data_IF_217400859758
#
_entry.id   IF_217400859758
#
_cell.length_a   1.000
_cell.length_b   1.000
_cell.length_c   1.000
_cell.angle_alpha   90.00
_cell.angle_beta   90.00
_cell.angle_gamma   90.00
#
_symmetry.space_group_name_H-M   'P 1'
#
loop_
_entity.id
_entity.type
_entity.pdbx_description
1 polymer ?
#
# COMPACT_ATOMS: atom_id res chain seq x y z
N UNK A 1 -13.05 15.26 -9.09
CA UNK A 1 -13.50 16.47 -8.48
C UNK A 1 -13.94 16.98 -8.94
N UNK A 2 -13.81 17.38 -10.66
CA UNK A 2 -14.91 18.24 -11.80
C UNK A 2 -16.44 17.82 -11.62
N UNK A 3 -16.92 16.47 -11.60
CA UNK A 3 -17.88 16.03 -11.16
C UNK A 3 -18.56 16.36 -10.11
N UNK A 4 -18.89 17.23 -9.17
CA UNK A 4 -19.12 17.46 -7.68
C UNK A 4 -20.15 17.00 -7.70
N UNK A 5 -20.96 16.74 -8.41
CA UNK A 5 -22.15 16.12 -8.12
C UNK A 5 -21.59 14.37 -7.04
N UNK A 6 -21.14 13.78 -8.34
CA UNK A 6 -20.67 12.59 -9.08
C UNK A 6 -19.52 12.13 -7.18
N UNK A 7 -18.88 13.37 -6.99
CA UNK A 7 -17.88 13.09 -5.87
C UNK A 7 -18.41 13.26 -4.91
N UNK A 8 -19.45 13.80 -4.23
CA UNK A 8 -20.62 13.96 -3.07
C UNK A 8 -21.21 13.12 -3.34
N UNK A 9 -21.62 12.82 -3.79
CA UNK A 9 -22.17 11.28 -3.75
C UNK A 9 -21.60 10.01 -3.07
N UNK A 10 -20.32 10.07 -4.02
CA UNK A 10 -19.17 8.57 -3.19
C UNK A 10 -18.41 9.24 -1.78
N UNK A 11 -18.40 10.30 -1.70
CA UNK A 11 -18.14 10.90 -0.35
C UNK A 11 -19.50 10.13 0.50
N UNK A 12 -20.28 10.74 0.39
CA UNK A 12 -21.87 10.19 1.28
C UNK A 12 -21.49 8.87 1.62
N UNK A 13 -21.49 7.52 0.46
CA UNK A 13 -21.14 6.43 0.46
C UNK A 13 -20.20 5.75 1.08
N UNK A 14 -19.00 6.30 1.36
CA UNK A 14 -17.62 6.23 2.06
C UNK A 14 -17.87 6.44 3.28
N UNK A 15 -18.18 7.71 3.46
CA UNK A 15 -18.46 8.32 4.85
C UNK A 15 -20.02 7.36 6.11
N UNK A 16 -20.95 7.21 5.18
CA UNK A 16 -21.98 5.54 5.96
C UNK A 16 -21.00 4.47 5.84
N UNK A 17 -20.25 4.11 5.01
CA UNK A 17 -19.46 3.11 5.29
C UNK A 17 -18.12 3.22 6.35
N UNK A 18 -18.44 4.43 7.21
CA UNK A 18 -17.32 4.32 8.31
C UNK A 18 -16.08 5.02 7.50
N UNK A 19 -16.13 5.55 6.35
CA UNK A 19 -14.53 6.41 6.14
C UNK A 19 -14.21 7.83 6.54
N UNK A 20 -13.26 7.83 7.72
CA UNK A 20 -13.09 8.84 8.24
C UNK A 20 -12.46 10.13 8.45
N UNK A 21 -11.16 9.91 6.67
CA UNK A 21 -10.79 10.52 6.27
C UNK A 21 -11.11 10.49 4.46
N UNK A 22 -11.64 11.45 3.64
CA UNK A 22 -11.79 11.20 2.03
C UNK A 22 -10.66 11.88 1.42
N UNK A 23 -10.15 11.24 0.78
CA UNK A 23 -9.35 11.56 -0.17
C UNK A 23 -9.95 11.90 -1.80
N UNK A 24 -9.71 12.88 -2.11
CA UNK A 24 -10.06 13.53 -3.51
C UNK A 24 -9.22 13.68 -4.46
N UNK A 25 -8.79 13.04 -5.84
CA UNK A 25 -7.79 13.74 -7.19
C UNK A 25 -8.06 15.08 -7.30
N UNK A 26 -7.10 15.67 -7.36
CA UNK A 26 -6.83 17.34 -7.74
C UNK A 26 -5.83 17.27 -9.07
N UNK A 27 -6.13 17.71 -10.34
CA UNK A 27 -5.22 17.19 -11.32
C UNK A 27 -5.12 19.12 -11.92
N UNK A 28 -5.47 19.73 -11.81
CA UNK A 28 -5.36 21.19 -12.07
C UNK A 28 -6.07 22.31 -10.87
N UNK A 29 -5.89 23.62 -11.46
CA UNK A 29 -6.89 24.64 -10.92
C UNK A 29 -8.18 24.75 -10.61
N UNK A 30 -9.15 24.21 -11.46
CA UNK A 30 -10.65 23.95 -11.77
C UNK A 30 -10.81 23.00 -10.84
N UNK A 31 -10.37 22.03 -10.75
CA UNK A 31 -10.78 20.71 -9.41
C UNK A 31 -9.77 21.08 -8.10
N UNK A 32 -8.97 22.03 -7.65
CA UNK A 32 -8.93 22.94 -6.80
C UNK A 32 -10.10 23.80 -5.85
N UNK A 33 -10.91 24.36 -6.83
CA UNK A 33 -11.81 25.00 -6.71
C UNK A 33 -13.19 24.55 -6.35
N UNK A 34 -13.13 23.41 -6.96
CA UNK A 34 -14.38 22.26 -6.83
C UNK A 34 -14.26 21.94 -5.05
N UNK A 35 -13.21 21.85 -4.65
CA UNK A 35 -13.24 21.30 -3.12
C UNK A 35 -14.10 22.10 -2.29
N UNK A 36 -13.96 23.45 -2.14
CA UNK A 36 -15.26 24.47 -1.72
C UNK A 36 -16.47 23.80 -2.10
N UNK A 37 -16.84 23.85 -3.43
CA UNK A 37 -18.52 23.52 -3.46
C UNK A 37 -18.60 22.56 -2.78
N UNK A 38 -17.42 21.39 -2.77
CA UNK A 38 -17.90 19.82 -2.18
C UNK A 38 -18.09 19.72 -0.82
N UNK A 39 -17.36 20.96 0.31
CA UNK A 39 -17.45 21.40 1.21
C UNK A 39 -18.83 21.76 1.77
N UNK A 40 -19.07 23.01 1.10
CA UNK A 40 -19.90 24.13 1.33
C UNK A 40 -21.34 23.49 1.00
N UNK A 41 -21.28 22.15 0.08
CA UNK A 41 -22.20 21.07 -0.34
C UNK A 41 -22.76 19.64 0.94
N UNK A 42 -21.42 19.00 1.23
CA UNK A 42 -21.57 18.33 2.18
C UNK A 42 -22.06 19.03 4.29
N UNK A 43 -21.54 20.28 4.12
CA UNK A 43 -21.74 20.77 5.38
C UNK A 43 -23.42 21.04 5.52
N UNK A 44 -24.20 21.82 4.19
CA UNK A 44 -25.44 21.94 4.12
C UNK A 44 -26.49 20.47 4.70
N UNK A 45 -25.50 19.65 4.00
CA UNK A 45 -26.16 17.96 4.33
C UNK A 45 -25.43 17.61 5.98
N UNK A 46 -25.25 18.20 6.76
CA UNK A 46 -24.75 18.13 8.09
C UNK A 46 -23.44 17.00 8.05
N UNK A 47 -22.55 16.79 6.81
CA UNK A 47 -21.82 15.61 6.95
C UNK A 47 -20.95 16.51 6.95
N UNK A 48 -19.48 16.58 8.54
CA UNK A 48 -18.20 16.80 8.58
C UNK A 48 -17.32 15.75 8.40
N UNK A 49 -16.46 16.08 7.21
CA UNK A 49 -15.79 14.80 7.14
C UNK A 49 -14.35 15.45 6.48
N UNK A 50 -13.21 15.28 6.95
CA UNK A 50 -12.00 16.14 6.27
C UNK A 50 -11.66 15.18 5.04
N UNK A 51 -11.21 16.18 3.99
CA UNK A 51 -11.05 16.55 2.55
C UNK A 51 -9.25 16.31 2.01
N UNK A 52 -8.82 15.56 1.93
CA UNK A 52 -7.85 15.59 1.63
C UNK A 52 -7.33 15.32 -0.10
N UNK A 53 -6.77 16.70 -0.57
CA UNK A 53 -6.79 16.80 -1.90
C UNK A 53 -5.36 16.46 -2.08
N UNK A 54 -5.26 15.53 -3.48
CA UNK A 54 -4.26 14.31 -4.12
C UNK A 54 -3.38 15.66 -5.43
N UNK A 55 -2.78 15.88 -5.27
CA UNK A 55 -2.52 16.94 -5.83
C UNK A 55 -0.87 16.18 -6.43
N UNK A 56 -0.40 16.30 -7.80
CA UNK A 56 0.23 15.68 -8.31
C UNK A 56 0.79 16.94 -9.42
N UNK A 57 2.14 16.66 -9.96
CA UNK A 57 3.05 17.95 -10.63
C UNK A 57 3.03 19.49 -10.69
N UNK A 58 1.99 20.48 -10.32
CA UNK A 58 1.92 21.47 -10.26
C UNK A 58 1.77 21.84 -8.70
N UNK A 59 2.71 22.67 -8.17
CA UNK A 59 2.77 23.34 -7.08
C UNK A 59 1.37 24.40 -6.67
N UNK A 60 1.38 25.13 -8.26
CA UNK A 60 -0.14 26.15 -7.80
C UNK A 60 -0.97 25.45 -7.69
N UNK A 61 -1.36 24.49 -8.07
CA UNK A 61 -2.48 23.79 -7.66
C UNK A 61 -2.67 23.01 -6.33
N UNK A 62 -1.40 22.65 -5.59
CA UNK A 62 -1.58 22.53 -4.32
C UNK A 62 -1.87 23.79 -3.51
N UNK A 63 -1.28 24.80 -4.14
CA UNK A 63 -1.60 26.36 -3.08
C UNK A 63 -2.99 26.39 -3.15
N UNK A 64 -3.19 26.48 -4.09
CA UNK A 64 -4.99 26.76 -4.41
C UNK A 64 -6.18 25.83 -3.44
N UNK A 65 -5.69 24.28 -3.68
CA UNK A 65 -6.05 23.60 -2.93
C UNK A 65 -5.84 23.19 -1.32
N UNK A 66 -4.53 24.42 -1.03
CA UNK A 66 -4.70 24.70 0.21
C UNK A 66 -5.63 25.50 0.78
N UNK A 67 -6.46 26.12 -0.03
CA UNK A 67 -7.19 27.38 0.78
C UNK A 67 -8.59 26.82 1.29
N UNK A 68 -8.69 25.27 0.56
CA UNK A 68 -10.22 24.72 0.54
C UNK A 68 -9.95 23.56 0.98
N UNK A 69 -8.60 22.54 1.61
CA UNK A 69 -9.34 21.36 1.40
C UNK A 69 -8.08 21.16 3.17
N UNK A 70 -8.89 20.82 4.17
CA UNK A 70 -8.05 20.35 5.50
C UNK A 70 -6.42 19.96 5.30
N UNK A 71 -6.28 18.92 4.28
CA UNK A 71 -5.04 18.39 3.72
C UNK A 71 -4.91 18.35 2.57
N UNK A 72 -3.95 18.76 2.32
CA UNK A 72 -3.01 18.88 0.90
C UNK A 72 -1.66 17.67 0.88
N UNK A 73 -1.72 16.71 -0.13
CA UNK A 73 -0.44 16.10 -0.27
C UNK A 73 0.35 16.38 -1.37
N UNK A 74 1.33 16.77 -1.44
CA UNK A 74 2.45 16.78 -2.39
C UNK A 74 3.24 15.58 -2.32
N UNK A 75 4.42 15.66 -3.98
CA UNK A 75 5.10 14.65 -3.70
C UNK A 75 6.94 15.50 -3.63
N UNK A 76 7.26 15.00 -3.04
CA UNK A 76 8.90 15.69 -3.11
C UNK A 76 9.60 15.59 -4.40
N UNK A 77 9.45 14.88 -5.45
CA UNK A 77 9.68 14.47 -6.79
C UNK A 77 9.50 15.81 -7.53
N UNK A 78 8.11 16.13 -7.16
CA UNK A 78 7.79 17.75 -7.78
C UNK A 78 8.18 19.18 -7.35
N UNK A 79 8.62 19.12 -6.63
CA UNK A 79 9.24 20.37 -5.85
C UNK A 79 10.76 20.84 -5.62
N UNK A 80 11.51 19.72 -6.48
CA UNK A 80 12.81 20.13 -6.77
C UNK A 80 12.90 20.91 -7.83
N UNK A 81 13.62 22.07 -8.17
CA UNK A 81 14.02 22.55 -9.24
C UNK A 81 15.22 23.64 -8.79
N UNK A 82 16.60 23.56 -8.89
CA UNK A 82 17.26 24.37 -8.21
C UNK A 82 17.83 25.24 -9.48
N UNK A 83 18.20 26.47 -8.74
CA UNK A 83 19.39 27.62 -9.86
C UNK A 83 20.53 27.71 -9.33
N UNK A 84 21.42 28.19 -9.90
CA UNK A 84 22.46 28.11 -9.94
C UNK A 84 23.32 29.09 -8.55
N UNK A 85 24.46 27.91 -8.19
CA UNK A 85 24.74 28.16 -6.84
C UNK A 85 23.50 28.47 -5.72
N UNK A 86 22.82 27.62 -5.81
CA UNK A 86 21.50 27.17 -4.84
C UNK A 86 22.05 25.80 -4.28
N UNK A 87 21.92 25.65 -2.57
CA UNK A 87 22.19 24.34 -2.15
C UNK A 87 20.45 23.41 -2.38
N UNK A 88 20.30 22.64 -2.16
CA UNK A 88 19.14 21.36 -2.16
C UNK A 88 18.33 21.66 -1.09
N UNK A 89 18.62 22.06 0.12
CA UNK A 89 17.51 23.18 0.57
C UNK A 89 17.30 24.15 0.29
N UNK A 90 17.77 25.13 -0.05
CA UNK A 90 17.54 26.63 -0.32
C UNK A 90 16.76 26.31 -1.76
N UNK A 91 17.16 25.41 -2.43
CA UNK A 91 16.11 24.80 -4.08
C UNK A 91 14.56 24.38 -3.26
N UNK A 92 14.22 23.47 -2.68
CA UNK A 92 13.10 22.94 -1.96
C UNK A 92 12.59 24.53 -1.45
N UNK A 93 13.54 25.05 -0.02
CA UNK A 93 12.56 25.70 0.43
C UNK A 93 12.06 27.34 -0.20
N UNK A 94 12.64 27.08 -1.64
CA UNK A 94 12.10 28.65 -2.43
C UNK A 94 10.78 27.95 -2.87
N UNK A 95 10.69 26.81 -3.14
CA UNK A 95 9.54 26.27 -4.03
C UNK A 95 8.25 25.65 -3.25
N UNK A 96 8.89 25.49 -1.68
CA UNK A 96 8.14 25.38 -0.42
C UNK A 96 7.30 26.58 -0.24
N UNK A 97 7.86 27.51 0.17
CA UNK A 97 7.50 28.40 0.92
C UNK A 97 6.37 29.46 1.23
N UNK A 98 5.58 29.38 -0.65
CA UNK A 98 4.54 29.94 -1.23
C UNK A 98 3.31 29.08 -0.56
N UNK A 99 3.43 27.73 -0.16
CA UNK A 99 2.55 26.55 0.19
C UNK A 99 2.72 26.40 1.30
N UNK A 100 3.70 26.57 2.01
CA UNK A 100 3.94 26.83 3.59
C UNK A 100 2.75 27.93 4.28
N UNK A 101 3.15 29.23 3.74
CA UNK A 101 2.92 30.58 3.66
C UNK A 101 1.23 30.07 4.08
N UNK A 102 0.63 29.66 2.80
CA UNK A 102 -1.14 29.67 2.53
C UNK A 102 -1.05 28.24 3.57
N UNK A 103 -0.82 27.34 3.74
CA UNK A 103 -1.47 26.28 5.09
C UNK A 103 -1.51 27.16 6.25
N UNK A 104 0.08 28.11 6.70
CA UNK A 104 -0.23 28.52 8.15
C UNK A 104 -1.46 29.08 7.98
N UNK A 105 -1.66 30.10 7.22
CA UNK A 105 -3.17 31.06 7.35
C UNK A 105 -4.48 30.14 7.04
N UNK A 106 -4.52 29.27 6.72
CA UNK A 106 -5.77 28.55 6.33
C UNK A 106 -5.61 27.49 7.39
N UNK A 107 -4.83 27.24 8.27
CA UNK A 107 -4.26 25.81 9.40
C UNK A 107 -4.99 24.16 8.71
N UNK A 108 -4.11 24.65 7.29
CA UNK A 108 -4.51 22.84 6.15
C UNK A 108 -2.87 22.50 6.58
N UNK A 109 -3.07 21.20 6.66
CA UNK A 109 -1.93 20.44 6.80
C UNK A 109 -1.35 19.70 5.54
N UNK A 110 0.18 19.59 5.43
CA UNK A 110 1.08 18.66 4.57
C UNK A 110 1.58 17.64 4.33
N UNK A 111 0.65 16.71 4.05
CA UNK A 111 1.19 15.43 3.81
C UNK A 111 2.11 15.34 2.61
N UNK A 112 3.38 15.15 2.84
CA UNK A 112 4.66 14.77 2.15
C UNK A 112 4.28 13.25 1.61
N UNK A 113 4.26 13.18 0.50
CA UNK A 113 3.79 11.53 0.21
C UNK A 113 5.21 11.06 -1.23
N UNK A 114 5.75 10.41 -0.61
CA UNK A 114 7.02 9.76 -1.31
C UNK A 114 6.30 8.41 -1.88
N UNK A 115 6.30 7.99 -3.35
CA UNK A 115 6.02 6.92 -4.05
C UNK A 115 7.22 6.43 -4.91
N UNK A 116 7.32 5.08 -4.56
CA UNK A 116 8.84 4.17 -5.22
C UNK A 116 8.39 4.53 -6.78
N UNK A 117 9.68 4.82 -7.72
CA UNK A 117 9.75 5.28 -8.79
C UNK A 117 8.99 6.66 -9.17
N UNK A 118 8.74 7.49 -8.55
CA UNK A 118 8.60 9.00 -8.07
C UNK A 118 9.20 9.57 -8.16
N UNK A 119 10.53 9.29 -7.36
CA UNK A 119 11.64 10.51 -6.88
C UNK A 119 12.72 11.65 -8.00
N UNK A 120 13.16 12.27 -7.31
CA UNK A 120 13.71 13.13 -8.11
C UNK A 120 14.56 12.58 -9.21
N UNK A 121 15.52 13.04 -10.16
CA UNK A 121 16.48 12.34 -10.72
C UNK A 121 17.77 12.56 -9.69
N UNK A 122 17.83 13.54 -8.65
CA UNK A 122 18.47 13.76 -8.00
C UNK A 122 19.24 12.85 -6.87
N UNK A 123 17.90 12.28 -6.29
CA UNK A 123 17.78 11.45 -5.05
C UNK A 123 17.68 9.80 -6.00
N UNK A 124 17.49 9.71 -7.23
CA UNK A 124 17.68 8.56 -7.92
C UNK A 124 19.25 8.48 -8.39
N UNK A 125 19.96 9.40 -8.70
CA UNK A 125 21.52 9.45 -8.64
C UNK A 125 22.27 8.96 -7.56
N UNK A 126 21.75 9.87 -6.63
CA UNK A 126 22.52 9.95 -5.44
C UNK A 126 22.51 8.43 -4.36
N UNK A 127 20.95 8.14 -4.39
CA UNK A 127 20.64 7.29 -3.58
C UNK A 127 20.10 5.76 -4.48
N UNK A 128 19.73 5.79 -5.89
CA UNK A 128 18.78 4.55 -6.64
C UNK A 128 17.10 5.08 -5.91
N UNK A 129 16.49 3.85 -6.48
CA UNK A 129 15.07 4.09 -6.09
C UNK A 129 14.91 2.97 -5.26
N UNK A 130 15.29 3.43 -3.58
CA UNK A 130 16.02 2.06 -2.60
C UNK A 130 15.04 3.34 -1.38
N UNK A 131 14.93 2.41 -0.43
CA UNK A 131 14.11 2.61 0.86
C UNK A 131 14.88 3.94 1.39
N UNK A 132 16.22 3.67 1.27
CA UNK A 132 16.99 4.94 1.83
C UNK A 132 16.88 6.33 0.85
N UNK A 133 16.45 5.92 -1.00
CA UNK A 133 16.60 7.33 -1.35
C UNK A 133 15.03 8.02 -1.50
N UNK A 134 14.01 6.82 -1.39
CA UNK A 134 12.54 7.33 -0.48
C UNK A 134 12.48 8.52 0.99
N UNK A 135 13.45 7.37 1.41
CA UNK A 135 13.44 7.94 3.22
C UNK A 135 14.00 9.69 3.29
N UNK A 136 15.51 9.86 2.31
CA UNK A 136 16.27 10.94 2.35
C UNK A 136 15.67 11.70 1.61
N UNK A 137 14.76 11.68 0.67
CA UNK A 137 13.94 12.44 -0.02
C UNK A 137 13.01 13.16 0.80
N UNK A 138 12.30 12.56 1.75
CA UNK A 138 11.33 13.28 2.39
C UNK A 138 12.04 13.69 3.58
N UNK A 139 13.32 13.09 4.02
CA UNK A 139 14.15 13.65 5.47
C UNK A 139 14.00 15.64 4.59
N UNK A 140 14.71 15.33 3.19
CA UNK A 140 15.11 16.97 2.97
C UNK A 140 13.86 18.06 3.43
N UNK A 141 12.52 17.78 3.16
CA UNK A 141 11.50 18.54 3.04
C UNK A 141 11.20 18.62 4.49
N UNK A 142 11.39 17.22 5.48
CA UNK A 142 11.31 17.41 6.89
C UNK A 142 12.38 18.58 7.75
N UNK A 143 13.37 18.92 7.19
CA UNK A 143 14.50 19.80 7.37
C UNK A 143 13.50 20.87 7.35
N UNK A 144 13.76 21.58 5.89
CA UNK A 144 13.05 22.42 5.24
C UNK A 144 11.40 23.35 6.33
N UNK A 145 10.52 22.24 6.35
CA UNK A 145 9.92 22.70 7.12
C UNK A 145 10.17 22.84 8.61
N UNK A 146 10.90 22.70 9.24
CA UNK A 146 11.61 22.74 10.21
C UNK A 146 12.12 24.15 10.73
N UNK A 147 12.86 24.59 9.04
CA UNK A 147 13.39 25.41 9.24
C UNK A 147 12.35 26.90 8.61
N UNK A 148 11.13 26.40 8.70
CA UNK A 148 10.31 27.42 8.14
C UNK A 148 9.28 27.23 9.49
N UNK A 149 10.04 26.87 10.67
CA UNK A 149 8.48 26.37 11.59
C UNK A 149 7.22 26.71 11.10
N UNK A 150 7.01 25.19 10.40
CA UNK A 150 5.59 24.41 10.03
C UNK A 150 5.48 22.97 10.23
N UNK A 151 4.98 22.76 11.23
CA UNK A 151 5.05 21.68 12.10
C UNK A 151 3.58 20.72 11.61
N UNK A 152 2.73 21.43 11.06
CA UNK A 152 1.52 20.65 10.61
C UNK A 152 1.43 19.78 9.09
N UNK A 153 2.64 18.79 9.56
CA UNK A 153 2.73 17.72 8.63
C UNK A 153 2.29 15.91 8.89
N UNK A 154 2.12 15.71 7.99
CA UNK A 154 2.11 14.13 7.79
C UNK A 154 2.64 13.49 6.96
N UNK A 155 3.42 12.55 6.84
CA UNK A 155 4.62 11.71 6.33
C UNK A 155 4.27 10.36 5.80
N UNK A 156 4.57 10.47 4.33
CA UNK A 156 3.93 8.91 4.04
C UNK A 156 4.64 8.59 2.87
N UNK A 157 5.43 7.11 2.66
CA UNK A 157 6.29 6.43 1.80
C UNK A 157 5.56 4.98 1.73
N UNK A 158 4.88 4.99 0.10
CA UNK A 158 4.68 3.92 -0.32
C UNK A 158 5.57 3.63 -1.53
N UNK A 159 4.82 2.02 -1.27
CA UNK A 159 5.77 1.41 -2.69
C UNK A 159 4.18 -0.21 -2.93
N UNK A 160 4.53 -0.63 -4.02
CA UNK A 160 3.56 -1.92 -4.12
C UNK A 160 4.57 -3.31 -3.61
N UNK A 161 5.47 -2.87 -3.60
CA UNK A 161 6.35 -4.07 -2.70
C UNK A 161 6.17 -4.10 -1.09
N UNK A 162 5.47 -5.29 -0.45
CA UNK A 162 5.47 -5.32 0.83
C UNK A 162 6.45 -4.99 1.69
N UNK A 163 7.55 -5.78 1.45
CA UNK A 163 9.34 -5.86 2.19
C UNK A 163 9.81 -4.22 2.07
N UNK A 164 9.55 -3.87 0.74
CA UNK A 164 10.06 -2.30 0.87
C UNK A 164 9.75 -1.64 1.05
N UNK A 165 7.90 -1.67 1.34
CA UNK A 165 6.87 -0.58 2.32
C UNK A 165 7.16 -1.00 3.67
N UNK A 166 7.51 -1.97 4.02
CA UNK A 166 7.43 -2.29 5.63
C UNK A 166 9.64 -1.27 6.11
N UNK A 167 10.30 -1.97 4.82
CA UNK A 167 11.67 -1.82 5.20
C UNK A 167 11.85 0.00 5.53
N UNK A 168 11.56 0.88 4.19
CA UNK A 168 11.02 1.99 4.32
C UNK A 168 10.83 2.70 5.63
N UNK A 169 9.71 1.89 5.94
CA UNK A 169 8.95 2.49 6.84
C UNK A 169 9.72 2.60 8.53
N UNK A 170 10.19 1.49 8.51
CA UNK A 170 11.22 1.28 10.02
C UNK A 170 12.60 2.37 9.64
N UNK A 171 12.76 2.12 8.10
CA UNK A 171 13.91 2.97 8.34
C UNK A 171 13.71 4.64 8.63
N UNK A 172 12.15 5.10 7.76
CA UNK A 172 11.76 6.78 8.04
C UNK A 172 11.48 6.89 9.61
N UNK A 173 11.43 5.74 10.56
CA UNK A 173 10.82 6.08 12.03
C UNK A 173 12.30 5.88 12.64
N UNK A 174 13.49 5.65 12.28
CA UNK A 174 14.74 5.40 12.59
C UNK A 174 15.44 7.08 12.45
N UNK A 175 14.92 7.29 11.18
CA UNK A 175 15.59 8.36 11.04
C UNK A 175 14.93 9.91 11.95
N UNK A 176 13.93 9.46 11.93
CA UNK A 176 13.13 10.48 12.80
C UNK A 176 13.54 10.80 14.19
N UNK A 177 13.44 9.60 14.40
CA UNK A 177 14.34 8.91 16.08
C UNK A 177 15.29 9.50 16.03
N UNK A 178 16.50 9.53 15.17
CA UNK A 178 18.06 9.96 15.33
C UNK A 178 17.94 11.43 15.28
N UNK A 179 17.07 12.11 14.64
CA UNK A 179 16.54 14.10 14.66
C UNK A 179 15.98 14.44 15.84
N UNK A 180 15.65 13.32 16.42
CA UNK A 180 14.64 13.95 17.70
C UNK A 180 13.45 14.28 17.54
N UNK A 181 12.82 13.76 16.28
CA UNK A 181 11.47 14.77 15.68
C UNK A 181 10.71 13.57 15.19
N UNK A 182 8.94 13.82 15.58
CA UNK A 182 7.83 13.18 15.79
C UNK A 182 6.77 13.54 14.99
N UNK A 183 6.48 12.54 13.55
CA UNK A 183 5.57 13.28 13.07
C UNK A 183 4.40 11.85 12.55
N UNK A 184 2.91 12.19 12.25
CA UNK A 184 2.42 11.06 11.95
C UNK A 184 2.95 10.50 11.07
N UNK A 185 2.65 9.15 10.50
CA UNK A 185 3.11 8.06 9.41
C UNK A 185 1.56 8.03 9.12
N UNK A 186 1.45 8.20 7.41
CA UNK A 186 0.53 7.55 6.83
C UNK A 186 0.73 6.67 6.04
N UNK A 187 0.03 5.30 6.04
CA UNK A 187 0.63 3.94 6.21
C UNK A 187 -0.32 3.40 4.44
N UNK A 188 0.27 2.95 3.84
CA UNK A 188 -0.57 1.87 2.62
C UNK A 188 0.33 1.03 1.59
N UNK A 189 -0.15 0.62 1.40
CA UNK A 189 0.50 -0.51 0.21
C UNK A 189 -0.06 0.43 -1.28
N UNK A 190 1.01 0.69 -2.27
CA UNK A 190 0.43 1.67 -3.62
C UNK A 190 0.17 0.46 -4.74
N UNK A 191 -0.43 0.56 -5.50
CA UNK A 191 -0.93 -0.09 -6.88
C UNK A 191 -1.00 -2.11 -6.44
N UNK A 192 -1.44 -2.11 -5.24
CA UNK A 192 -1.30 -3.38 -4.65
C UNK A 192 -2.33 -4.76 -5.52
N UNK A 193 -2.84 -3.99 -6.91
CA UNK A 193 -3.76 -4.67 -7.80
C UNK A 193 -5.47 -4.82 -6.89
N UNK A 194 -6.35 -5.75 -7.44
CA UNK A 194 -7.49 -6.09 -6.72
C UNK A 194 -7.55 -7.70 -6.34
N UNK A 195 -8.85 -7.72 -6.42
CA UNK A 195 -9.49 -8.96 -5.65
C UNK A 195 -8.35 -9.13 -4.20
N UNK A 196 -8.51 -10.98 -4.34
CA UNK A 196 -7.55 -11.38 -3.14
C UNK A 196 -6.05 -10.93 -2.71
N UNK A 197 -5.59 -10.48 -3.73
CA UNK A 197 -3.76 -10.09 -3.77
C UNK A 197 -3.80 -8.81 -3.18
N UNK A 198 -4.77 -7.71 -4.02
CA UNK A 198 -4.43 -6.71 -2.88
C UNK A 198 -4.71 -6.25 -1.79
N UNK A 199 -5.87 -6.65 -1.24
CA UNK A 199 -6.03 -7.39 -0.19
C UNK A 199 -5.31 -7.90 1.34
N UNK A 200 -4.53 -8.68 0.89
CA UNK A 200 -3.23 -9.81 1.36
C UNK A 200 -2.14 -8.73 1.54
N UNK A 201 -1.71 -8.12 0.26
CA UNK A 201 -0.80 -7.02 0.03
C UNK A 201 -1.10 -6.54 0.86
N UNK A 202 -2.51 -5.57 1.40
CA UNK A 202 -2.45 -4.23 2.02
C UNK A 202 -2.44 -4.65 3.71
N UNK A 203 -3.17 -6.03 3.84
CA UNK A 203 -3.08 -6.67 5.27
C UNK A 203 -1.46 -6.99 5.71
N UNK A 204 -0.62 -7.53 4.92
CA UNK A 204 0.41 -7.81 5.03
C UNK A 204 1.34 -6.57 5.81
N UNK A 205 1.31 -5.49 4.82
CA UNK A 205 3.08 -4.35 4.87
C UNK A 205 1.64 -3.37 5.87
N UNK A 206 0.56 -3.28 6.16
CA UNK A 206 -0.16 -2.18 6.89
C UNK A 206 -0.26 -3.12 8.51
N UNK A 207 -0.65 -4.18 8.25
CA UNK A 207 -0.54 -4.97 9.65
C UNK A 207 0.56 -5.32 10.63
N UNK A 208 1.45 -5.47 10.14
CA UNK A 208 3.23 -5.49 10.39
C UNK A 208 3.45 -4.13 10.87
N UNK A 209 3.51 -2.81 10.16
CA UNK A 209 3.47 -1.23 10.69
C UNK A 209 2.79 -1.10 12.18
N UNK A 210 1.43 -1.36 11.43
CA UNK A 210 0.48 -1.21 13.03
C UNK A 210 0.78 -2.06 14.37
N UNK A 211 1.38 -3.10 14.16
CA UNK A 211 1.63 -4.03 15.20
C UNK A 211 3.20 -3.67 15.55
N UNK A 212 3.73 -2.72 15.14
CA UNK A 212 5.11 -2.11 15.77
C UNK A 212 4.77 -0.81 16.16
N UNK A 213 3.68 -0.58 16.34
CA UNK A 213 2.77 1.01 16.72
C UNK A 213 3.39 1.52 15.52
N UNK A 214 3.64 1.66 14.94
CA UNK A 214 3.87 2.34 13.31
C UNK A 214 2.83 2.74 12.73
N UNK A 215 2.09 4.05 12.87
CA UNK A 215 0.65 4.14 11.60
C UNK A 215 -0.33 5.12 12.61
N UNK A 216 -0.58 6.62 12.17
CA UNK A 216 -1.88 6.98 12.64
C UNK A 216 -3.19 7.02 11.72
N UNK A 217 -2.58 7.06 10.73
CA UNK A 217 -3.71 7.00 9.50
C UNK A 217 -3.43 5.89 8.66
N UNK A 218 -4.22 4.93 7.73
CA UNK A 218 -3.80 3.77 6.82
C UNK A 218 -4.74 4.28 5.75
N UNK A 219 -4.27 3.62 4.65
CA UNK A 219 -5.27 3.94 3.45
C UNK A 219 -5.02 1.91 2.54
N UNK A 220 -6.00 1.53 2.86
CA UNK A 220 -6.05 0.41 1.58
C UNK A 220 -6.19 0.63 0.20
N UNK A 221 -5.51 0.26 -1.15
CA UNK A 221 -5.63 0.79 -2.34
C UNK A 221 -5.90 -0.52 -2.95
N UNK A 222 -7.19 -0.44 -3.91
CA UNK A 222 -7.38 -1.43 -4.56
C UNK A 222 -7.80 -1.00 -6.11
N UNK A 223 -7.85 -1.70 -6.87
CA UNK A 223 -8.26 -1.82 -8.06
C UNK A 223 -9.86 -2.58 -8.25
N UNK A 224 -10.48 -1.59 -7.67
CA UNK A 224 -11.80 -1.84 -7.47
C UNK A 224 -12.39 -0.43 -7.16
N UNK A 225 -13.82 -0.53 -6.74
CA UNK A 225 -14.70 0.39 -5.92
C UNK A 225 -13.89 1.22 -4.53
N UNK A 226 -13.91 2.37 -4.05
CA UNK A 226 -12.99 2.59 -2.96
C UNK A 226 -14.24 2.07 -1.72
N UNK A 227 -15.36 2.41 -1.63
CA UNK A 227 -16.20 1.22 -0.46
C UNK A 227 -15.62 0.18 -0.40
N UNK A 228 -14.99 -1.25 -0.94
CA UNK A 228 -14.36 -2.11 -1.04
C UNK A 228 -12.98 -1.90 -0.19
N UNK A 229 -12.43 -0.49 -0.16
CA UNK A 229 -10.94 -0.42 0.65
C UNK A 229 -11.80 -0.74 2.09
N UNK A 230 -12.34 -0.39 2.57
CA UNK A 230 -13.24 0.15 4.54
C UNK A 230 -13.05 -1.09 4.92
N UNK A 231 -13.80 -1.79 4.46
CA UNK A 231 -13.73 -3.54 5.42
C UNK A 231 -12.07 -4.06 6.25
N UNK A 232 -11.33 -3.64 5.01
CA UNK A 232 -9.94 -4.41 5.76
C UNK A 232 -9.67 -3.09 5.90
N UNK A 233 -9.65 -2.03 5.96
CA UNK A 233 -8.97 -0.48 6.67
C UNK A 233 -9.33 -0.35 7.71
N UNK A 234 -10.53 -1.01 8.56
CA UNK A 234 -11.51 -0.44 9.69
C UNK A 234 -10.73 -2.42 10.28
N UNK A 235 -10.99 -3.19 9.92
CA UNK A 235 -10.42 -4.40 10.58
C UNK A 235 -9.11 -4.28 10.96
N UNK A 236 -8.41 -3.65 9.74
CA UNK A 236 -7.03 -3.54 10.50
C UNK A 236 -6.25 -2.26 11.65
N UNK A 237 -7.12 -1.89 11.43
CA UNK A 237 -7.27 -0.33 12.52
C UNK A 237 -7.50 -0.65 13.75
N UNK A 238 -8.59 -1.04 13.77
CA UNK A 238 -9.44 -1.85 15.05
C UNK A 238 -8.36 -3.07 15.72
N UNK A 239 -7.65 -3.38 14.77
CA UNK A 239 -6.97 -4.95 15.49
C UNK A 239 -5.98 -5.22 15.63
N UNK A 240 -4.91 -4.08 15.37
CA UNK A 240 -3.43 -3.83 15.13
C UNK A 240 -2.67 -2.19 15.47
N UNK A 241 -4.36 -1.99 15.81
CA UNK A 241 -3.34 -0.46 16.27
C UNK A 241 -2.55 -0.45 17.24
N UNK A 242 -2.64 0.49 17.99
CA UNK A 242 -1.63 0.83 18.83
C UNK A 242 -2.57 0.43 20.46
N UNK A 243 -3.73 0.37 20.28
CA UNK A 243 -4.36 0.20 21.83
C UNK A 243 -4.79 -1.51 21.95
N UNK A 244 -4.09 -2.39 21.08
CA UNK A 244 -4.30 -3.78 20.80
C UNK A 244 -2.78 -4.90 20.24
N UNK A 245 -1.71 -4.08 20.53
CA UNK A 245 -0.65 -4.33 20.20
C UNK A 245 0.17 -5.65 20.56
N UNK A 246 -0.59 -6.16 21.96
CA UNK A 246 -0.02 -7.32 22.85
C UNK A 246 -0.96 -9.02 22.93
N UNK A 247 -2.19 -8.43 21.91
CA UNK A 247 -2.61 -9.90 22.13
C UNK A 247 -2.96 -10.95 20.83
N UNK A 248 -2.03 -10.42 19.95
CA UNK A 248 -1.89 -11.34 18.31
C UNK A 248 -1.06 -12.68 17.83
N UNK A 249 -0.24 -12.38 19.38
CA UNK A 249 0.96 -13.56 18.72
C UNK A 249 1.20 -14.61 19.37
N UNK A 250 -0.23 -14.58 20.14
CA UNK A 250 -0.31 -15.72 21.18
C UNK A 250 -0.67 -17.25 20.59
N UNK A 251 -1.10 -17.14 19.40
CA UNK A 251 -1.91 -18.04 18.58
C UNK A 251 -1.08 -18.90 17.45
N UNK A 252 0.55 -18.74 17.66
CA UNK A 252 1.28 -19.37 16.58
C UNK A 252 1.90 -20.25 16.81
N UNK A 253 1.50 -21.52 16.38
CA UNK A 253 2.77 -22.44 17.21
C UNK A 253 3.24 -23.01 16.11
N UNK A 254 4.95 -22.67 16.52
CA UNK A 254 6.09 -23.38 15.40
C UNK A 254 6.00 -24.80 15.68
N UNK A 255 5.41 -25.86 14.75
CA UNK A 255 5.41 -27.05 15.03
C UNK A 255 6.87 -28.17 13.98
N UNK A 256 7.62 -28.96 14.61
CA UNK A 256 8.35 -29.92 13.56
C UNK A 256 7.91 -30.42 12.59
N UNK A 257 8.14 -30.64 11.78
CA UNK A 257 7.50 -31.83 10.80
C UNK A 257 8.42 -32.48 9.93
N UNK A 258 8.74 -33.71 9.80
CA UNK A 258 9.30 -34.55 8.77
C UNK A 258 8.90 -34.76 7.43
N UNK A 259 9.42 -34.06 6.37
CA UNK A 259 8.77 -34.34 5.35
C UNK A 259 9.85 -34.78 4.46
N UNK A 260 10.03 -35.19 3.33
CA UNK A 260 11.04 -35.87 2.50
C UNK A 260 11.63 -34.66 1.76
N UNK A 261 13.10 -34.94 1.49
CA UNK A 261 14.11 -33.80 1.13
C UNK A 261 13.79 -34.22 -0.72
N UNK A 262 13.30 -32.69 -0.80
CA UNK A 262 12.70 -32.36 -2.31
C UNK A 262 13.41 -31.03 -2.30
N UNK A 263 13.45 -30.40 -4.06
CA UNK A 263 13.78 -29.09 -4.42
C UNK A 263 12.82 -28.29 -4.54
N UNK A 264 12.26 -28.16 -3.33
CA UNK A 264 11.29 -26.74 -3.46
C UNK A 264 11.74 -25.68 -2.91
N UNK A 265 11.68 -24.89 -3.68
CA UNK A 265 12.38 -23.29 -3.63
C UNK A 265 11.33 -22.59 -2.76
N UNK A 266 11.62 -22.73 -1.36
CA UNK A 266 10.86 -21.32 -0.40
C UNK A 266 9.79 -22.57 0.34
N UNK A 267 9.23 -21.73 1.27
CA UNK A 267 8.30 -21.97 2.39
C UNK A 267 7.27 -23.10 1.67
N UNK A 268 7.27 -24.34 2.16
CA UNK A 268 5.98 -24.99 1.97
C UNK A 268 4.71 -24.83 2.58
N UNK A 269 3.75 -25.75 1.68
CA UNK A 269 2.27 -25.22 2.13
C UNK A 269 1.76 -26.57 2.56
N UNK A 270 1.42 -26.55 4.19
CA UNK A 270 0.71 -27.97 4.16
C UNK A 270 -0.50 -27.93 4.58
N UNK A 271 -1.76 -28.86 3.88
CA UNK A 271 -3.35 -28.19 4.31
C UNK A 271 -3.18 -29.87 5.07
N UNK A 272 -4.76 -29.88 5.61
CA UNK A 272 -4.93 -30.78 6.55
C UNK A 272 -5.70 -31.83 5.45
N UNK A 273 -6.30 -31.48 4.31
CA UNK A 273 -6.58 -32.51 3.49
C UNK A 273 -6.01 -32.05 2.45
N UNK A 274 -6.65 -32.97 1.03
CA UNK A 274 -5.79 -32.91 -0.29
C UNK A 274 -6.03 -31.35 -1.21
N UNK A 275 -5.12 -31.08 -1.41
CA UNK A 275 -5.88 -29.20 -1.69
C UNK A 275 -4.62 -28.88 -3.30
N UNK A 276 -4.97 -28.98 -3.78
CA UNK A 276 -4.47 -28.40 -5.53
C UNK A 276 -2.74 -27.07 -5.48
N UNK A 277 -3.42 -26.72 -4.36
CA UNK A 277 -2.22 -25.17 -3.97
C UNK A 277 -1.78 -25.79 -2.62
N UNK A 278 -1.69 -26.93 -2.08
CA UNK A 278 -0.36 -27.65 -1.06
C UNK A 278 0.64 -28.18 -1.62
N UNK A 279 1.83 -27.84 -1.34
CA UNK A 279 2.92 -29.41 -1.20
C UNK A 279 2.83 -30.40 -0.76
N UNK A 280 1.84 -30.28 0.65
CA UNK A 280 1.24 -31.58 1.51
C UNK A 280 0.77 -32.02 1.99
N UNK A 281 0.18 -32.91 2.44
CA UNK A 281 -0.90 -33.07 3.52
C UNK A 281 -0.61 -33.30 5.00
N UNK A 282 -1.27 -33.14 5.81
CA UNK A 282 -0.68 -33.62 7.18
C UNK A 282 -0.85 -35.74 6.80
N UNK A 283 -1.88 -35.54 6.35
CA UNK A 283 -2.49 -37.37 6.51
C UNK A 283 -1.22 -38.04 5.61
N UNK A 284 -0.44 -37.06 4.14
CA UNK A 284 0.30 -38.04 3.43
C UNK A 284 1.55 -38.01 4.08
N UNK A 285 2.03 -36.91 5.37
CA UNK A 285 3.33 -36.72 5.69
C UNK A 285 3.18 -37.82 7.20
N UNK A 286 2.00 -38.52 7.42
CA UNK A 286 1.80 -39.58 8.47
C UNK A 286 2.37 -40.80 7.69
N UNK A 287 1.91 -41.17 6.40
CA UNK A 287 0.99 -42.16 6.09
C UNK A 287 2.54 -42.93 5.46
N UNK A 288 3.62 -41.81 4.97
CA UNK A 288 4.57 -42.68 4.21
C UNK A 288 6.26 -43.23 4.84
N UNK A 289 6.49 -44.06 4.50
CA UNK A 289 7.86 -44.13 5.08
C UNK A 289 8.64 -43.60 4.09
N UNK A 290 8.60 -42.35 4.96
CA UNK A 290 9.85 -41.28 4.44
C UNK A 290 11.38 -41.97 4.15
N UNK A 291 12.06 -42.16 3.21
CA UNK A 291 13.41 -42.46 3.52
C UNK A 291 14.31 -41.60 3.54
N UNK A 292 14.23 -40.60 2.55
CA UNK A 292 15.19 -39.51 2.71
C UNK A 292 14.48 -38.33 3.56
N UNK A 293 14.65 -37.77 4.51
CA UNK A 293 14.00 -36.65 5.15
C UNK A 293 14.59 -36.07 5.94
N UNK A 294 13.84 -34.54 5.68
CA UNK A 294 14.48 -33.22 7.18
C UNK A 294 13.31 -33.16 7.70
N UNK A 295 13.58 -32.72 9.13
CA UNK A 295 13.09 -31.64 9.67
C UNK A 295 12.99 -30.44 9.78
N UNK A 296 11.53 -29.99 9.59
CA UNK A 296 11.30 -28.22 9.22
C UNK A 296 10.72 -27.81 10.07
N UNK A 297 10.54 -26.55 10.49
CA UNK A 297 9.84 -25.76 10.97
C UNK A 297 8.90 -25.19 10.37
N UNK A 298 7.71 -25.29 10.55
CA UNK A 298 6.45 -24.79 10.35
C UNK A 298 5.57 -23.69 11.18
N UNK A 299 4.70 -22.57 10.65
CA UNK A 299 3.97 -21.96 11.39
C UNK A 299 2.72 -22.49 11.16
N UNK A 300 2.24 -23.01 12.21
CA UNK A 300 0.36 -23.40 11.68
C UNK A 300 -0.43 -22.26 12.12
N UNK A 301 -1.46 -22.05 11.51
CA UNK A 301 -2.36 -20.92 12.02
C UNK A 301 -3.60 -21.86 12.33
N UNK A 302 -4.43 -22.09 13.18
CA UNK A 302 -5.51 -22.51 13.48
C UNK A 302 -6.77 -21.40 13.70
N UNK A 303 -7.51 -21.20 13.07
CA UNK A 303 -8.98 -20.16 13.45
C UNK A 303 -10.00 -20.82 13.09
N UNK A 304 -11.14 -20.21 13.90
CA UNK A 304 -12.73 -20.68 13.75
C UNK A 304 -13.38 -19.34 13.32
N UNK A 305 -14.29 -20.47 12.68
CA UNK A 305 -15.69 -18.81 12.50
C UNK A 305 -15.40 -17.81 12.16
N UNK A 306 -14.27 -17.71 10.77
CA UNK A 306 -13.93 -16.72 10.52
C UNK A 306 -14.37 -16.94 8.70
N UNK A 307 -15.15 -15.81 8.56
CA UNK A 307 -15.33 -15.88 7.07
C UNK A 307 -14.14 -15.49 6.17
N UNK A 308 -14.60 -15.79 4.77
CA UNK A 308 -13.00 -16.07 4.01
C UNK A 308 -12.36 -14.24 4.11
N UNK A 309 -12.90 -13.71 3.88
CA UNK A 309 -12.04 -12.21 3.68
C UNK A 309 -11.93 -12.12 5.14
N UNK A 310 -12.01 -12.24 6.28
CA UNK A 310 -11.83 -11.78 7.75
C UNK A 310 -10.25 -12.87 7.94
N UNK A 311 -10.45 -14.15 7.55
CA UNK A 311 -9.48 -14.93 7.49
C UNK A 311 -8.28 -14.25 6.89
N UNK A 312 -8.39 -14.26 5.21
CA UNK A 312 -7.60 -13.89 4.69
C UNK A 312 -6.67 -12.06 4.78
N UNK A 313 -7.48 -11.45 5.59
CA UNK A 313 -6.80 -10.34 6.53
C UNK A 313 -6.03 -10.85 7.52
N UNK A 314 -6.52 -11.45 8.16
CA UNK A 314 -5.82 -11.74 9.97
C UNK A 314 -5.03 -12.75 9.41
N UNK A 315 -4.92 -13.82 8.81
CA UNK A 315 -4.08 -14.86 8.43
C UNK A 315 -2.74 -13.15 7.69
N UNK A 316 -2.97 -12.96 6.85
CA UNK A 316 -1.84 -12.09 6.06
C UNK A 316 -1.00 -11.17 7.23
N UNK A 317 -1.73 -10.33 8.35
CA UNK A 317 -1.19 -9.69 9.32
C UNK A 317 -1.30 -10.37 10.31
N UNK A 318 -1.22 -11.58 10.68
CA UNK A 318 -0.60 -12.18 11.82
C UNK A 318 0.60 -12.81 11.31
N UNK A 319 0.92 -13.00 9.85
CA UNK A 319 2.16 -14.01 9.26
C UNK A 319 3.04 -13.36 9.01
N UNK A 320 2.81 -11.51 8.75
CA UNK A 320 3.45 -10.70 8.25
C UNK A 320 5.14 -10.70 9.18
N UNK A 321 4.90 -10.55 10.66
CA UNK A 321 5.82 -10.37 11.30
C UNK A 321 7.03 -11.61 11.09
N UNK A 322 6.05 -12.75 11.21
CA UNK A 322 7.17 -13.74 11.10
C UNK A 322 7.70 -14.01 9.45
N UNK A 323 6.91 -13.46 8.91
CA UNK A 323 7.60 -13.52 7.18
C UNK A 323 7.94 -12.24 6.94
N UNK A 324 8.58 -11.43 7.50
CA UNK A 324 9.82 -10.47 7.64
C UNK A 324 10.92 -10.33 8.25
N UNK A 325 9.97 -10.99 9.26
CA UNK A 325 11.44 -11.45 10.13
C UNK A 325 12.26 -12.55 10.27
N UNK A 326 11.50 -13.67 9.91
CA UNK A 326 12.16 -15.17 10.18
C UNK A 326 12.33 -15.87 8.95
N UNK A 327 13.04 -16.27 8.18
CA UNK A 327 12.95 -17.77 7.51
C UNK A 327 12.26 -18.46 8.12
N UNK A 328 11.11 -19.26 7.37
CA UNK A 328 10.56 -20.15 8.21
C UNK A 328 10.51 -21.18 6.68
N UNK A 329 10.02 -22.52 7.26
CA UNK A 329 10.21 -23.61 6.08
C UNK A 329 8.87 -23.70 5.77
N UNK A 330 7.80 -23.58 6.19
CA UNK A 330 6.31 -23.99 5.39
C UNK A 330 5.73 -23.28 6.76
N UNK A 331 4.19 -23.23 6.41
CA UNK A 331 3.48 -22.53 6.69
C UNK A 331 2.45 -23.37 6.80
N UNK A 332 1.29 -23.37 7.55
CA UNK A 332 -0.25 -24.64 7.51
C UNK A 332 -1.23 -22.96 8.00
N UNK A 333 -2.47 -23.21 7.35
CA UNK A 333 -3.60 -22.53 7.60
C UNK A 333 -4.77 -23.33 7.72
N UNK A 334 -5.69 -23.65 8.92
CA UNK A 334 -6.90 -24.18 9.22
C UNK A 334 -7.79 -23.15 9.39
N UNK A 335 -9.23 -22.92 9.10
CA UNK A 335 -10.60 -22.44 9.51
C UNK A 335 -11.54 -23.39 9.59
N UNK A 336 -12.53 -22.88 10.40
CA UNK A 336 -13.82 -24.10 10.37
C UNK A 336 -15.04 -23.73 9.04
N UNK A 337 -15.43 -22.48 8.46
CA UNK A 337 -15.80 -22.02 7.70
C UNK A 337 -14.94 -22.16 6.08
N UNK A 338 -13.89 -22.45 6.10
CA UNK A 338 -13.24 -22.45 4.66
C UNK A 338 -12.51 -23.86 4.53
N UNK A 339 -12.86 -24.23 3.39
CA UNK A 339 -12.11 -25.62 2.71
C UNK A 339 -10.28 -25.32 2.61
N UNK A 340 -9.73 -26.59 2.40
CA UNK A 340 -8.45 -26.50 2.29
C UNK A 340 -7.51 -25.78 1.11
N UNK A 341 -8.52 -25.74 0.04
CA UNK A 341 -8.01 -25.01 -1.19
C UNK A 341 -7.88 -23.73 -1.07
N UNK A 342 -9.14 -23.08 -0.35
CA UNK A 342 -9.22 -21.41 -0.39
C UNK A 342 -8.14 -21.14 0.53
N UNK A 343 -7.86 -22.15 1.70
CA UNK A 343 -6.63 -21.69 3.03
C UNK A 343 -5.46 -21.70 2.54
N UNK A 344 -5.20 -22.99 1.05
CA UNK A 344 -3.79 -22.96 0.34
C UNK A 344 -3.65 -21.86 -0.38
N UNK A 345 -4.55 -21.13 -0.92
CA UNK A 345 -4.46 -19.85 -2.04
C UNK A 345 -4.04 -18.89 -1.55
N UNK A 346 -4.56 -18.63 -0.07
CA UNK A 346 -4.04 -17.59 1.01
C UNK A 346 -2.76 -17.32 1.10
N UNK A 347 -2.59 -18.37 1.82
CA UNK A 347 -1.02 -18.51 1.87
C UNK A 347 0.20 -18.52 0.58
N UNK A 348 -0.55 -19.34 -0.39
CA UNK A 348 0.49 -18.76 -1.73
C UNK A 348 0.65 -17.66 -1.89
N UNK A 349 -0.52 -16.77 -1.98
CA UNK A 349 -0.56 -14.93 -2.55
C UNK A 349 0.59 -14.38 -1.31
N UNK A 350 0.18 -14.60 -0.04
CA UNK A 350 1.33 -14.16 1.38
C UNK A 350 2.35 -14.36 0.89
N UNK A 351 3.15 -15.95 0.57
CA UNK A 351 4.39 -16.26 0.08
C UNK A 351 4.66 -15.22 -0.87
N UNK A 352 3.77 -15.26 -1.73
CA UNK A 352 4.59 -14.90 -3.12
C UNK A 352 4.56 -13.06 -2.86
N UNK A 353 3.32 -12.36 -2.19
CA UNK A 353 3.40 -11.21 -1.58
C UNK A 353 4.96 -10.51 -1.26
N UNK A 354 5.15 -11.64 -0.21
CA UNK A 354 6.29 -11.57 0.73
C UNK A 354 7.51 -11.62 0.09
N UNK A 355 7.92 -12.30 -0.97
CA UNK A 355 8.68 -12.69 -2.17
C UNK A 355 9.53 -13.94 -1.95
N UNK A 356 8.62 -14.99 -0.56
CA UNK A 356 9.44 -16.26 -0.30
C UNK A 356 9.09 -17.09 -1.31
N UNK A 357 8.16 -16.97 -2.09
CA UNK A 357 7.94 -18.08 -3.32
C UNK A 357 7.07 -17.32 -4.35
N UNK A 358 7.83 -18.13 -5.08
CA UNK A 358 6.73 -17.34 -6.53
C UNK A 358 5.76 -18.61 -6.58
N UNK A 359 4.74 -18.22 -7.22
CA UNK A 359 3.54 -19.32 -7.83
C UNK A 359 3.01 -18.68 -8.84
N UNK A 360 2.67 -17.97 -9.20
CA UNK A 360 2.09 -17.29 -10.38
C UNK A 360 2.71 -16.04 -10.95
N UNK A 361 2.11 -15.48 -11.98
CA UNK A 361 2.60 -13.86 -12.69
C UNK A 361 2.40 -13.11 -10.94
N UNK A 362 3.20 -11.98 -11.49
CA UNK A 362 2.64 -11.10 -10.23
C UNK A 362 2.01 -9.69 -10.79
N UNK A 363 0.99 -9.10 -10.52
CA UNK A 363 0.27 -7.61 -10.89
C UNK A 363 0.43 -6.63 -10.12
N UNK A 364 1.19 -5.36 -10.99
CA UNK A 364 0.70 -4.11 -10.02
C UNK A 364 -0.03 -3.15 -10.78
N UNK A 365 -1.09 -3.30 -10.21
CA UNK A 365 -1.90 -2.37 -10.71
C UNK A 365 -2.58 -1.08 -9.63
N UNK A 366 -2.62 0.32 -10.61
CA UNK A 366 -3.10 1.10 -9.90
C UNK A 366 -4.43 1.22 -9.38
N UNK A 367 -5.36 1.67 -8.30
CA UNK A 367 -6.35 1.70 -7.63
C UNK A 367 -7.14 2.82 -9.17
N UNK A 368 -8.73 2.49 -9.40
CA UNK A 368 -9.35 3.17 -10.04
C UNK A 368 -9.56 4.87 -9.59
N UNK A 369 -9.10 5.78 -10.65
CA UNK A 369 -9.22 7.30 -9.43
C UNK A 369 -9.70 8.07 -10.92
N UNK A 370 -9.78 9.15 -10.82
CA UNK A 370 -10.22 9.86 -11.89
C UNK A 370 -9.32 10.68 -12.92
N UNK A 371 -8.43 10.31 -12.86
CA UNK A 371 -7.11 10.03 -14.08
C UNK A 371 -7.71 8.92 -15.52
N UNK A 372 -8.04 7.56 -14.81
CA UNK A 372 -8.24 6.56 -15.07
C UNK A 372 -9.25 6.76 -16.35
N UNK A 373 -8.61 6.68 -17.88
CA UNK A 373 -9.23 6.60 -18.98
C UNK A 373 -9.72 5.17 -19.50
N UNK A 374 -9.33 4.09 -19.22
CA UNK A 374 -9.80 2.77 -19.58
C UNK A 374 -10.68 2.10 -18.43
N UNK A 375 -10.96 0.72 -18.86
CA UNK A 375 -12.03 0.01 -17.62
C UNK A 375 -10.87 -0.96 -17.11
N UNK A 376 -10.14 -0.12 -16.05
CA UNK A 376 -9.32 -0.63 -15.79
C UNK A 376 -9.63 -1.72 -15.15
N UNK A 377 -10.37 -2.64 -14.24
CA UNK A 377 -10.72 -3.86 -13.53
C UNK A 377 -11.30 -4.80 -14.93
N UNK A 378 -11.72 -4.45 -16.03
CA UNK A 378 -11.84 -5.47 -16.62
C UNK A 378 -10.61 -5.67 -17.35
N UNK A 379 -9.90 -4.65 -17.58
CA UNK A 379 -8.68 -5.25 -18.66
C UNK A 379 -7.92 -5.60 -17.52
N UNK A 380 -7.15 -5.78 -16.11
CA UNK A 380 -6.57 -6.56 -15.04
C UNK A 380 -7.12 -7.91 -14.79
N UNK A 381 -8.60 -8.39 -15.24
CA UNK A 381 -8.85 -9.97 -15.04
C UNK A 381 -8.89 -10.47 -16.58
N UNK A 382 -9.01 -10.02 -17.71
CA UNK A 382 -8.20 -9.97 -18.80
C UNK A 382 -6.92 -10.86 -18.62
N UNK A 383 -5.87 -9.82 -18.57
CA UNK A 383 -5.12 -9.75 -18.30
C UNK A 383 -4.37 -11.09 -17.52
N UNK A 384 -4.73 -11.30 -16.76
CA UNK A 384 -4.66 -11.73 -15.54
C UNK A 384 -5.10 -13.49 -16.12
N UNK A 385 -6.48 -13.40 -16.59
CA UNK A 385 -6.72 -14.47 -17.16
C UNK A 385 -6.03 -15.68 -18.75
N UNK A 386 -5.22 -14.79 -18.84
CA UNK A 386 -4.24 -15.34 -20.12
C UNK A 386 -3.05 -15.50 -19.31
N UNK A 387 -2.08 -14.85 -18.49
CA UNK A 387 -1.03 -14.68 -17.73
C UNK A 387 -0.33 -15.12 -17.10
N UNK A 388 -1.79 -15.56 -16.05
CA UNK A 388 -1.47 -16.07 -14.22
C UNK A 388 -0.44 -17.31 -14.73
N UNK A 389 -0.54 -18.06 -15.34
CA UNK A 389 0.48 -19.33 -15.55
C UNK A 389 1.96 -19.47 -16.10
N UNK A 390 2.42 -18.04 -16.10
CA UNK A 390 3.13 -17.08 -16.92
C UNK A 390 4.20 -16.84 -15.65
N UNK A 391 4.61 -18.17 -14.86
CA UNK A 391 5.20 -18.35 -13.23
C UNK A 391 6.26 -17.16 -13.43
N UNK A 392 6.38 -16.41 -12.51
CA UNK A 392 7.53 -15.49 -12.25
C UNK A 392 7.77 -13.82 -13.21
N UNK A 393 6.84 -13.84 -14.40
CA UNK A 393 6.68 -12.36 -14.76
C UNK A 393 5.86 -11.16 -13.99
N UNK A 394 6.66 -10.27 -13.98
CA UNK A 394 5.78 -9.21 -13.38
C UNK A 394 4.98 -8.11 -14.26
N UNK A 395 3.32 -7.87 -14.63
CA UNK A 395 3.11 -7.31 -15.56
C UNK A 395 1.73 -6.35 -14.52
N UNK A 396 2.44 -4.77 -15.26
CA UNK A 396 1.72 -3.90 -14.78
C UNK A 396 0.45 -3.62 -15.60
N UNK A 397 -0.33 -2.91 -14.57
CA UNK A 397 -1.61 -2.38 -15.83
C UNK A 397 -2.26 -0.82 -14.66
N UNK A 398 -1.55 -0.21 -15.99
CA UNK A 398 -1.99 1.26 -15.37
C UNK A 398 -3.07 1.69 -15.86
N UNK A 399 -4.14 2.67 -15.24
CA UNK A 399 -5.09 3.42 -15.62
C UNK A 399 -4.86 4.61 -16.89
N UNK A 400 -4.11 5.43 -16.20
CA UNK A 400 -3.31 6.51 -17.03
C UNK A 400 -1.74 6.67 -16.67
N UNK A 401 -1.80 7.60 -17.71
CA UNK A 401 0.02 8.04 -18.30
C UNK A 401 0.97 8.48 -17.06
N UNK A 402 -0.19 9.60 -16.51
CA UNK A 402 0.49 10.28 -15.34
C UNK A 402 1.36 9.43 -14.60
N UNK A 403 1.01 8.31 -13.98
CA UNK A 403 2.00 7.79 -13.10
C UNK A 403 2.17 6.72 -13.30
N UNK A 404 1.78 5.72 -14.51
CA UNK A 404 2.15 4.45 -14.77
C UNK A 404 3.76 4.34 -15.06
N UNK A 405 4.01 5.02 -15.86
CA UNK A 405 5.62 4.72 -16.32
C UNK A 405 6.84 4.22 -15.28
N UNK A 406 6.26 5.53 -13.75
CA UNK A 406 7.30 5.27 -12.91
C UNK A 406 6.87 4.08 -11.91
N UNK A 407 5.38 4.17 -11.83
CA UNK A 407 4.66 3.27 -11.32
C UNK A 407 5.21 1.81 -10.98
N UNK A 408 5.17 1.68 -12.60
CA UNK A 408 5.42 -0.04 -13.07
C UNK A 408 6.85 -0.13 -13.16
N UNK A 409 7.66 0.68 -12.66
CA UNK A 409 8.99 0.29 -12.40
C UNK A 409 9.44 -0.73 -11.91
N UNK A 410 10.33 -1.95 -12.57
CA UNK A 410 10.64 -3.11 -12.25
C UNK A 410 9.45 -4.15 -12.36
N UNK A 411 8.54 -4.13 -13.28
CA UNK A 411 7.64 -4.90 -13.86
C UNK A 411 8.53 -5.47 -15.38
N UNK A 412 8.16 -6.54 -15.96
CA UNK A 412 8.97 -7.31 -17.19
C UNK A 412 8.17 -6.27 -18.51
N UNK A 413 6.16 -6.74 -18.13
CA UNK A 413 5.49 -5.12 -18.96
C UNK A 413 4.47 -4.76 -18.62
N UNK A 414 4.07 -3.68 -19.25
CA UNK A 414 3.69 -2.85 -18.53
C UNK A 414 2.68 -1.84 -20.12
N UNK A 415 1.22 -2.24 -19.56
CA UNK A 415 -0.15 -2.02 -20.00
C UNK A 415 -0.70 -0.65 -19.74
N UNK A 416 -0.37 0.59 -20.37
CA UNK A 416 -0.99 1.88 -19.78
C UNK A 416 -1.87 2.46 -20.23
N UNK A 417 -3.34 2.82 -19.49
CA UNK A 417 -4.23 4.09 -20.07
C UNK A 417 -3.54 5.05 -20.93
N UNK A 418 -3.87 5.47 -22.09
CA UNK A 418 -3.83 6.37 -22.99
C UNK A 418 -4.98 7.28 -22.80
N UNK A 419 -4.93 8.53 -23.78
CA UNK A 419 -5.71 9.18 -23.71
C UNK A 419 -6.64 8.82 -25.02
N UNK A 420 -8.15 8.68 -24.63
CA UNK A 420 -8.98 8.05 -25.35
C UNK A 420 -9.47 6.57 -25.60
N UNK A 421 -9.04 5.75 -24.23
CA UNK A 421 -9.33 4.37 -24.53
C UNK A 421 -8.35 3.73 -24.87
N UNK A 422 -7.06 4.01 -25.65
CA UNK A 422 -5.98 3.46 -25.39
C UNK A 422 -5.02 2.77 -24.49
N UNK A 423 -4.36 1.85 -24.94
CA UNK A 423 -3.27 1.71 -24.75
C UNK A 423 -1.94 1.44 -25.50
N UNK A 424 -1.05 2.16 -24.15
CA UNK A 424 0.54 1.82 -24.33
C UNK A 424 1.14 0.12 -23.82
N UNK A 425 1.50 -0.35 -24.78
CA UNK A 425 1.97 -1.30 -23.99
C UNK A 425 4.12 -1.06 -23.88
N UNK A 426 4.45 -1.09 -22.75
CA UNK A 426 5.90 -0.93 -22.56
C UNK A 426 6.81 -2.45 -22.08
#
# INVERSE_FOLDING_TARGET
TSNIKSTIDQIIDLVNGGCEIVRVTTQNIPDSKCIKEIKDELEKRNLMVPIVADVHFNPKVAEIAALYADKVRINPGNYYSSEVNETNLEAISRNLLPLINICKQHDTIIRIGVNHGSLSDRILQEYGDTPLGMVESLMEFVEVFSIHDFHNIVLSVKTSSVPIMIESNLLLVDRLKSKGVFYPIHLGVTEAGGDDEGRIKSALGIGYLLSKGIGDTIRVSLAESPIMELPIARYLACNYGISKSNNFIEKQCIEKIRIPVNEINGPIIISNKTSKYSDYTYESLKSEKIIDSKIIDIVKLDYSDLDYNTLMVRTSADLSSILYNKYIDGVSLSNTLTNDDQNAKILQVILQAMGKRIFNSEYIACPTCGRTNIELVNLLRKVKHHTDSLVGLKIAVMGCIVNGPGEMLGADYGLVGSSKGYLNLY
#
